data_IF_024805762858
#
_entry.id   IF_024805762858
#
_cell.length_a   1.000
_cell.length_b   1.000
_cell.length_c   1.000
_cell.angle_alpha   90.00
_cell.angle_beta   90.00
_cell.angle_gamma   90.00
#
_symmetry.space_group_name_H-M   'P 1'
#
loop_
_entity.id
_entity.type
_entity.pdbx_description
1 polymer ?
#
# COMPACT_ATOMS: atom_id res chain seq x y z
N UNK A 1 -13.57 -21.91 -93.64
CA UNK A 1 -13.06 -22.29 -91.87
C UNK A 1 -13.07 -21.05 -91.20
N UNK A 2 -13.37 -20.11 -90.77
CA UNK A 2 -13.36 -18.60 -90.23
C UNK A 2 -13.68 -19.24 -88.55
N UNK A 3 -12.37 -18.85 -88.10
CA UNK A 3 -12.20 -18.45 -86.50
C UNK A 3 -13.02 -17.06 -85.70
N UNK A 4 -13.58 -18.28 -84.17
CA UNK A 4 -14.04 -17.10 -83.56
C UNK A 4 -13.11 -17.71 -82.36
N UNK A 5 -12.31 -16.36 -82.41
CA UNK A 5 -12.28 -15.95 -80.77
C UNK A 5 -12.84 -15.55 -79.43
N UNK A 6 -12.81 -16.22 -78.64
CA UNK A 6 -13.73 -15.78 -77.51
C UNK A 6 -13.63 -14.05 -76.65
N UNK A 7 -14.66 -13.38 -76.20
CA UNK A 7 -14.65 -12.24 -75.56
C UNK A 7 -14.35 -12.07 -74.30
N UNK A 8 -13.32 -11.62 -73.66
CA UNK A 8 -13.10 -11.54 -72.09
C UNK A 8 -14.50 -11.23 -71.24
N UNK A 9 -15.04 -11.21 -70.26
CA UNK A 9 -15.56 -10.20 -69.29
C UNK A 9 -15.09 -9.06 -69.19
N UNK A 10 -16.00 -7.58 -68.84
CA UNK A 10 -14.96 -6.73 -67.98
C UNK A 10 -15.34 -6.71 -66.87
N UNK A 11 -14.56 -6.21 -65.93
CA UNK A 11 -14.50 -6.31 -64.09
C UNK A 11 -15.05 -4.66 -64.08
N UNK A 12 -16.12 -4.85 -63.13
CA UNK A 12 -16.93 -3.38 -62.80
C UNK A 12 -15.95 -2.38 -62.12
N UNK A 13 -16.29 -1.33 -62.55
CA UNK A 13 -15.93 -0.34 -61.96
C UNK A 13 -15.48 0.12 -60.40
N UNK A 14 -14.79 0.15 -59.21
CA UNK A 14 -15.30 0.59 -57.89
C UNK A 14 -16.00 2.12 -57.56
N UNK A 15 -17.02 2.00 -56.99
CA UNK A 15 -16.99 3.66 -56.96
C UNK A 15 -16.49 3.65 -55.80
N UNK A 16 -16.22 5.34 -55.15
CA UNK A 16 -15.73 5.85 -54.10
C UNK A 16 -16.52 5.52 -52.80
N UNK A 17 -15.74 5.11 -51.81
CA UNK A 17 -16.10 4.81 -50.63
C UNK A 17 -16.88 6.34 -49.63
N UNK A 18 -17.23 5.93 -49.02
CA UNK A 18 -17.96 7.43 -48.16
C UNK A 18 -16.77 7.43 -46.98
N UNK A 19 -16.13 8.54 -46.69
CA UNK A 19 -15.33 9.13 -45.66
C UNK A 19 -16.20 8.99 -44.28
N UNK A 20 -16.27 8.50 -43.34
CA UNK A 20 -16.90 8.48 -42.13
C UNK A 20 -16.44 9.45 -41.29
N UNK A 21 -17.35 10.42 -41.38
CA UNK A 21 -16.28 11.56 -40.00
C UNK A 21 -16.67 11.16 -38.97
N UNK A 22 -15.24 10.75 -38.24
CA UNK A 22 -14.40 10.80 -37.07
C UNK A 22 -15.57 11.77 -35.96
N UNK A 23 -16.34 10.67 -35.20
CA UNK A 23 -17.02 11.82 -34.24
C UNK A 23 -15.84 11.54 -33.18
N UNK A 24 -15.27 12.98 -32.70
CA UNK A 24 -14.50 13.11 -31.48
C UNK A 24 -14.82 12.68 -30.33
N UNK A 25 -14.76 11.46 -30.04
CA UNK A 25 -14.94 11.13 -28.65
C UNK A 25 -14.40 12.29 -27.54
N UNK A 26 -15.17 13.11 -26.72
CA UNK A 26 -14.48 13.66 -25.56
C UNK A 26 -13.75 13.16 -24.77
N UNK A 27 -12.98 12.91 -24.71
CA UNK A 27 -12.05 12.84 -23.45
C UNK A 27 -12.60 13.44 -22.13
N UNK A 28 -13.37 12.81 -21.12
CA UNK A 28 -13.82 13.32 -19.80
C UNK A 28 -12.19 14.02 -19.36
N UNK A 29 -12.32 15.06 -18.78
CA UNK A 29 -11.11 15.81 -18.11
C UNK A 29 -10.87 14.88 -17.05
N UNK A 30 -10.01 14.04 -17.02
CA UNK A 30 -9.22 13.32 -15.93
C UNK A 30 -8.80 14.64 -14.81
N UNK A 31 -9.41 14.82 -13.98
CA UNK A 31 -8.96 15.62 -12.60
C UNK A 31 -7.69 14.96 -12.28
N UNK A 32 -6.55 15.80 -12.47
CA UNK A 32 -5.24 15.14 -12.40
C UNK A 32 -4.70 15.34 -10.74
N UNK A 33 -5.72 15.32 -10.20
CA UNK A 33 -5.00 14.99 -8.69
C UNK A 33 -5.17 13.45 -8.25
N UNK A 34 -3.74 13.58 -7.78
CA UNK A 34 -3.36 12.15 -7.28
C UNK A 34 -4.13 11.46 -6.52
N UNK A 35 -5.25 10.83 -6.83
CA UNK A 35 -6.35 10.24 -5.59
C UNK A 35 -5.02 9.12 -4.71
N UNK A 36 -5.36 9.35 -2.78
CA UNK A 36 -4.74 9.45 -2.36
C UNK A 36 -5.04 8.18 -1.84
N UNK A 37 -6.24 7.50 -1.45
CA UNK A 37 -6.54 6.13 -1.19
C UNK A 37 -6.69 5.20 -2.57
N UNK A 38 -5.18 4.62 -3.32
CA UNK A 38 -5.28 4.13 -3.88
C UNK A 38 -5.54 2.62 -3.67
N UNK A 39 -4.98 1.79 -2.52
CA UNK A 39 -5.01 0.48 -2.02
C UNK A 39 -6.55 0.74 -1.11
N UNK A 40 -6.98 1.12 -0.79
CA UNK A 40 -8.07 1.33 0.47
C UNK A 40 -9.31 1.45 -0.38
N UNK A 41 -9.33 1.60 -1.58
CA UNK A 41 -10.36 2.12 -2.65
C UNK A 41 -10.83 0.56 -3.33
N UNK A 42 -10.07 -0.60 -3.19
CA UNK A 42 -10.49 -1.55 -3.73
C UNK A 42 -11.77 -2.22 -2.80
N UNK A 43 -11.69 -1.95 -1.37
CA UNK A 43 -12.63 -2.11 -0.44
C UNK A 43 -13.74 -1.36 -0.19
N UNK A 44 -13.34 -0.08 -0.30
CA UNK A 44 -14.08 0.81 0.24
C UNK A 44 -14.89 1.28 -1.15
N UNK A 45 -15.00 1.23 -2.29
CA UNK A 45 -15.82 1.90 -3.64
C UNK A 45 -16.54 0.72 -4.19
N UNK A 46 -16.14 -0.31 -4.50
CA UNK A 46 -17.11 -1.28 -5.06
C UNK A 46 -18.49 -1.38 -4.34
N UNK A 47 -19.56 -1.67 -4.93
CA UNK A 47 -20.73 -2.41 -4.36
C UNK A 47 -20.02 -3.87 -4.21
N UNK A 48 -19.70 -4.26 -5.06
CA UNK A 48 -19.17 -5.83 -4.41
C UNK A 48 -18.60 -6.26 -3.27
N UNK A 49 -18.50 -5.06 -2.58
CA UNK A 49 -17.36 -5.25 -1.22
C UNK A 49 -18.38 -4.35 -0.15
N UNK A 50 -19.33 -4.62 -0.25
CA UNK A 50 -20.33 -4.09 0.92
C UNK A 50 -20.01 -4.97 2.43
N UNK A 51 -19.41 -6.34 2.22
CA UNK A 51 -19.36 -6.86 3.19
C UNK A 51 -18.06 -6.23 4.42
N UNK A 52 -16.84 -5.68 3.36
CA UNK A 52 -15.58 -5.32 3.81
C UNK A 52 -16.00 -3.50 4.27
N UNK A 53 -17.12 -2.92 3.47
CA UNK A 53 -17.68 -1.86 4.07
C UNK A 53 -18.94 -1.85 5.52
N UNK A 54 -19.31 -3.15 5.59
CA UNK A 54 -20.19 -3.49 6.66
C UNK A 54 -19.29 -3.52 7.91
N UNK A 55 -17.63 -4.36 8.01
CA UNK A 55 -16.94 -4.39 8.99
C UNK A 55 -15.84 -2.63 9.43
N UNK A 56 -16.02 -2.19 8.02
CA UNK A 56 -15.64 -0.89 8.23
C UNK A 56 -16.67 0.16 9.30
N UNK A 57 -17.86 0.25 8.76
CA UNK A 57 -18.37 1.11 9.72
C UNK A 57 -18.76 0.54 11.10
N UNK A 58 -18.65 -0.98 11.20
CA UNK A 58 -18.37 -1.88 12.75
C UNK A 58 -17.53 -1.12 13.39
N UNK A 59 -16.30 -1.22 12.87
CA UNK A 59 -15.06 -0.21 13.79
C UNK A 59 -15.30 1.10 13.74
N UNK A 60 -16.20 1.94 13.60
CA UNK A 60 -16.60 2.95 13.61
C UNK A 60 -16.39 4.02 12.47
N UNK A 61 -16.26 3.67 10.98
CA UNK A 61 -16.07 5.08 10.00
C UNK A 61 -17.72 5.04 9.86
N UNK A 62 -17.12 6.31 8.90
CA UNK A 62 -18.59 6.66 8.61
C UNK A 62 -18.73 6.88 6.80
N UNK A 63 -19.57 7.36 6.00
CA UNK A 63 -19.29 7.43 4.30
C UNK A 63 -18.08 7.95 4.39
N UNK A 64 -17.95 9.16 4.86
CA UNK A 64 -16.92 10.16 4.66
C UNK A 64 -15.46 9.73 4.91
N UNK A 65 -15.22 8.53 5.72
CA UNK A 65 -14.07 8.18 6.51
C UNK A 65 -13.91 7.12 5.30
N UNK A 66 -14.46 6.23 5.08
CA UNK A 66 -14.55 5.16 3.26
C UNK A 66 -13.89 5.96 1.99
N UNK A 67 -13.46 7.02 2.15
CA UNK A 67 -12.49 7.95 0.89
C UNK A 67 -11.68 8.33 1.48
N UNK A 68 -11.41 8.59 2.64
CA UNK A 68 -10.04 9.07 3.45
C UNK A 68 -9.13 7.57 2.71
N UNK A 69 -7.55 7.88 2.79
CA UNK A 69 -6.63 7.08 2.36
C UNK A 69 -6.45 6.58 4.32
N UNK A 70 -6.29 5.47 4.35
CA UNK A 70 -6.34 4.12 5.52
C UNK A 70 -4.43 4.27 5.88
N UNK A 71 -4.15 4.25 6.80
CA UNK A 71 -2.81 4.32 6.96
C UNK A 71 -2.65 3.23 8.35
N UNK A 72 -2.25 2.22 8.33
CA UNK A 72 -1.99 1.13 9.13
C UNK A 72 -0.38 1.72 10.08
N UNK A 73 -0.81 1.86 11.60
CA UNK A 73 0.40 1.96 12.55
C UNK A 73 0.62 0.64 13.26
N UNK A 74 1.70 0.58 12.87
CA UNK A 74 2.17 -0.79 13.07
C UNK A 74 3.25 -0.61 14.22
N UNK A 75 3.02 -1.22 15.53
CA UNK A 75 3.83 -1.31 16.73
C UNK A 75 4.31 -2.65 17.16
N UNK A 76 5.61 -2.48 17.40
CA UNK A 76 6.01 -3.70 18.33
C UNK A 76 5.72 -3.79 19.60
N UNK A 77 4.68 -3.38 20.47
CA UNK A 77 4.21 -3.32 22.13
C UNK A 77 4.58 -4.71 22.69
N UNK A 78 5.07 -4.50 23.85
CA UNK A 78 5.07 -5.65 24.54
C UNK A 78 5.79 -5.54 26.00
N UNK A 79 4.65 -5.87 26.86
CA UNK A 79 5.66 -5.26 28.17
C UNK A 79 6.69 -6.37 28.90
N UNK A 80 7.38 -6.97 28.36
CA UNK A 80 8.60 -8.10 28.85
C UNK A 80 9.90 -7.38 28.36
N UNK A 81 9.77 -6.29 28.07
CA UNK A 81 11.07 -5.48 27.25
C UNK A 81 10.89 -3.94 27.74
N UNK A 82 12.25 -3.12 28.45
CA UNK A 82 12.13 -1.86 28.63
C UNK A 82 11.81 -1.12 27.30
N UNK A 83 12.66 -1.65 26.43
CA UNK A 83 12.48 -0.82 24.69
C UNK A 83 11.05 -0.77 24.27
N UNK A 84 10.65 -1.65 24.87
CA UNK A 84 8.92 -1.67 24.24
C UNK A 84 7.84 -1.43 24.62
N UNK A 85 7.98 -1.87 26.08
CA UNK A 85 6.56 -1.53 27.17
C UNK A 85 5.85 0.06 26.48
N UNK A 86 6.65 0.90 26.12
CA UNK A 86 6.20 2.60 26.06
C UNK A 86 5.47 2.41 24.47
N UNK A 87 5.79 1.51 23.85
CA UNK A 87 5.23 1.99 22.45
C UNK A 87 3.73 1.87 22.26
N UNK A 88 3.16 1.64 22.97
CA UNK A 88 1.48 1.56 22.91
C UNK A 88 0.96 2.97 22.94
N UNK A 89 0.97 3.71 23.56
CA UNK A 89 1.50 4.87 24.46
C UNK A 89 1.78 5.82 22.87
N UNK A 90 2.97 5.38 22.15
CA UNK A 90 3.50 5.98 20.99
C UNK A 90 2.48 5.84 20.03
N UNK A 91 2.05 4.06 20.04
CA UNK A 91 1.27 4.27 18.29
C UNK A 91 -0.35 4.85 18.64
N UNK A 92 -0.73 5.24 20.17
CA UNK A 92 -1.54 6.27 20.24
C UNK A 92 -1.82 7.38 19.72
N UNK A 93 -1.11 8.06 19.91
CA UNK A 93 -0.39 9.49 19.94
C UNK A 93 0.23 9.24 18.17
N UNK A 94 0.55 8.37 17.81
CA UNK A 94 0.70 8.62 15.73
C UNK A 94 -0.24 8.36 15.08
N UNK A 95 -1.66 7.31 15.58
CA UNK A 95 -2.96 7.44 15.13
C UNK A 95 -3.49 8.94 15.37
N UNK A 96 -3.27 9.69 16.28
CA UNK A 96 -3.99 10.76 16.65
C UNK A 96 -3.78 11.84 15.64
N UNK A 97 -2.46 11.82 15.18
CA UNK A 97 -1.59 12.87 14.19
C UNK A 97 -2.23 11.99 13.09
N UNK A 98 -2.12 11.03 12.80
CA UNK A 98 -3.02 10.61 11.77
C UNK A 98 -4.41 11.21 11.21
N UNK A 99 -5.45 11.54 12.32
CA UNK A 99 -6.21 11.52 12.17
C UNK A 99 -6.66 13.26 12.53
N UNK A 100 -5.76 13.71 12.86
CA UNK A 100 -5.78 15.19 12.92
C UNK A 100 -4.91 15.55 11.20
N UNK A 101 -4.25 15.03 10.43
CA UNK A 101 -3.71 15.05 9.51
C UNK A 101 -5.38 14.33 8.14
N UNK A 102 -6.35 14.40 8.70
CA UNK A 102 -7.45 14.47 7.73
C UNK A 102 -7.99 12.49 7.44
N UNK A 103 -6.54 12.21 7.43
CA UNK A 103 -6.47 10.50 7.15
C UNK A 103 -7.24 9.45 8.20
N UNK A 104 -7.55 7.91 8.09
CA UNK A 104 -8.47 7.12 8.90
C UNK A 104 -6.80 6.25 9.04
N UNK A 105 -6.55 6.33 11.03
CA UNK A 105 -5.35 5.32 11.29
C UNK A 105 -6.03 4.15 11.62
N UNK A 106 -5.24 2.59 11.54
CA UNK A 106 -5.96 2.37 11.97
C UNK A 106 -4.87 1.47 13.09
N UNK A 107 -4.68 0.98 13.72
CA UNK A 107 -3.51 0.37 14.63
C UNK A 107 -3.49 -1.31 14.70
N UNK A 108 -2.27 -1.58 14.48
CA UNK A 108 -1.84 -3.32 14.42
C UNK A 108 -0.67 -2.70 15.56
N UNK A 109 -0.65 -4.50 16.08
CA UNK A 109 0.97 -4.93 16.88
C UNK A 109 1.36 -6.21 16.37
N UNK A 110 2.72 -6.18 16.12
CA UNK A 110 3.35 -7.56 16.05
C UNK A 110 4.22 -7.90 16.85
N UNK A 111 4.71 -8.93 16.69
CA UNK A 111 5.52 -9.67 17.69
C UNK A 111 7.33 -8.92 18.50
N UNK A 112 7.96 -9.27 19.40
CA UNK A 112 9.23 -8.75 19.20
C UNK A 112 9.55 -9.97 20.53
N UNK A 113 11.06 -9.87 20.72
CA UNK A 113 11.89 -10.83 22.09
C UNK A 113 12.88 -9.75 22.29
N UNK A 114 13.23 -9.91 23.46
CA UNK A 114 14.55 -8.89 23.90
C UNK A 114 15.93 -10.31 24.25
N UNK A 115 17.15 -9.39 23.04
CA UNK A 115 18.17 -10.14 23.37
C UNK A 115 18.67 -9.71 24.46
N UNK A 116 18.18 -8.81 25.29
CA UNK A 116 19.10 -8.62 26.79
C UNK A 116 18.65 -9.85 27.77
N UNK A 117 17.57 -10.62 27.33
CA UNK A 117 16.91 -11.45 28.76
C UNK A 117 17.73 -12.53 27.64
N UNK A 118 17.50 -12.97 26.33
CA UNK A 118 17.67 -14.10 26.03
C UNK A 118 19.00 -14.66 25.79
N UNK A 119 20.26 -13.63 25.73
CA UNK A 119 21.35 -13.65 25.92
C UNK A 119 22.29 -14.65 26.60
N UNK A 120 22.85 -15.15 26.26
CA UNK A 120 23.31 -17.13 27.02
C UNK A 120 22.93 -17.95 27.04
N UNK A 121 21.71 -17.99 26.70
CA UNK A 121 20.50 -18.92 26.48
C UNK A 121 20.15 -19.31 25.08
N UNK A 122 19.33 -20.59 24.93
CA UNK A 122 19.08 -21.24 23.73
C UNK A 122 17.78 -20.41 23.04
N UNK A 123 16.99 -19.34 23.88
CA UNK A 123 16.20 -18.04 23.72
C UNK A 123 17.13 -17.23 22.38
N UNK A 124 18.75 -17.45 22.36
CA UNK A 124 19.18 -16.24 21.55
C UNK A 124 18.72 -16.58 20.20
N UNK A 125 18.40 -18.32 19.67
CA UNK A 125 18.33 -18.64 18.55
C UNK A 125 17.43 -17.77 17.95
N UNK A 126 16.08 -17.49 18.09
CA UNK A 126 15.11 -16.90 18.08
C UNK A 126 14.48 -15.56 17.94
N UNK A 127 16.03 -14.80 18.02
CA UNK A 127 16.50 -13.75 18.16
C UNK A 127 16.76 -13.05 16.61
N UNK A 128 17.59 -13.14 15.80
CA UNK A 128 17.56 -13.15 14.39
C UNK A 128 16.30 -13.01 13.43
N UNK A 129 15.85 -14.71 13.34
CA UNK A 129 14.47 -14.64 12.29
C UNK A 129 13.11 -14.38 13.23
N UNK A 130 13.52 -13.70 14.05
CA UNK A 130 12.66 -12.62 14.63
C UNK A 130 12.34 -11.73 13.47
N UNK A 131 13.47 -11.53 12.83
CA UNK A 131 13.43 -10.03 12.09
C UNK A 131 12.39 -9.82 10.88
N UNK A 132 12.34 -11.35 10.11
CA UNK A 132 12.01 -11.65 9.08
C UNK A 132 10.47 -12.10 9.63
N UNK A 133 10.26 -12.68 10.52
CA UNK A 133 8.84 -12.40 11.13
C UNK A 133 8.15 -11.42 11.57
N UNK A 134 9.03 -10.30 11.89
CA UNK A 134 8.21 -9.21 11.97
C UNK A 134 7.70 -8.29 10.61
N UNK A 135 8.38 -8.64 9.65
CA UNK A 135 8.68 -8.08 8.41
C UNK A 135 7.01 -8.58 7.42
N UNK A 136 7.33 -9.89 7.19
CA UNK A 136 5.86 -11.06 6.98
C UNK A 136 4.69 -10.98 7.96
N UNK A 137 4.64 -10.60 9.00
CA UNK A 137 3.64 -10.11 9.89
C UNK A 137 3.14 -8.49 9.01
N UNK A 138 3.77 -7.61 9.32
CA UNK A 138 3.53 -6.20 8.65
C UNK A 138 2.94 -6.31 7.13
N UNK A 139 3.73 -7.07 6.24
CA UNK A 139 3.27 -7.14 5.06
C UNK A 139 1.93 -7.96 4.97
N UNK A 140 1.45 -8.76 5.75
CA UNK A 140 0.36 -9.57 6.22
C UNK A 140 -0.43 -8.50 6.24
N UNK A 141 -0.94 -7.73 7.22
CA UNK A 141 -1.77 -7.14 7.51
C UNK A 141 -1.51 -5.76 6.44
N UNK A 142 -0.46 -5.48 5.92
CA UNK A 142 -1.17 -4.12 4.60
C UNK A 142 -1.78 -4.60 3.34
N UNK A 143 -1.18 -5.82 2.68
CA UNK A 143 -1.71 -6.75 2.03
C UNK A 143 -3.08 -6.86 2.32
N UNK A 144 -3.11 -7.92 3.20
CA UNK A 144 -4.84 -8.36 3.49
C UNK A 144 -5.98 -7.05 3.95
N UNK A 145 -5.69 -6.48 4.66
CA UNK A 145 -6.09 -5.09 4.85
C UNK A 145 -6.70 -3.56 4.08
N UNK A 146 -5.70 -3.84 2.71
CA UNK A 146 -5.57 -2.93 1.12
C UNK A 146 -4.92 -1.42 2.33
N UNK A 147 -4.45 -1.15 3.25
CA UNK A 147 -4.07 0.34 3.69
C UNK A 147 -2.88 0.44 2.52
N UNK A 148 -3.75 1.93 2.58
CA UNK A 148 -2.63 2.82 1.62
C UNK A 148 -1.52 3.22 1.93
N UNK A 149 -0.90 3.40 3.38
CA UNK A 149 0.48 3.41 3.96
C UNK A 149 0.40 2.87 5.18
N UNK A 150 1.67 2.84 5.16
CA UNK A 150 2.18 2.13 6.68
C UNK A 150 3.38 2.98 7.84
N UNK A 151 2.93 3.40 9.09
CA UNK A 151 3.63 4.05 9.83
C UNK A 151 4.62 2.90 11.15
N UNK A 152 5.75 2.31 11.07
CA UNK A 152 6.04 1.54 12.01
C UNK A 152 7.11 2.29 13.15
N UNK A 153 6.74 1.50 14.48
CA UNK A 153 7.32 1.48 15.62
C UNK A 153 7.73 0.82 15.99
N UNK A 154 9.22 0.89 15.65
CA UNK A 154 10.26 -0.62 16.15
C UNK A 154 10.34 0.16 17.78
N UNK A 155 11.04 -1.09 18.50
CA UNK A 155 11.53 -0.34 19.71
C UNK A 155 13.60 -0.57 19.49
N UNK A 156 13.47 -1.97 19.71
CA UNK A 156 15.23 -2.89 19.98
C UNK A 156 15.59 -2.86 18.49
N UNK A 157 17.09 -2.88 18.41
CA UNK A 157 17.99 -3.24 17.26
C UNK A 157 17.59 -4.08 16.23
N UNK A 158 17.14 -5.01 16.87
CA UNK A 158 16.56 -6.00 15.64
C UNK A 158 15.28 -5.96 15.25
N UNK A 159 13.80 -4.94 15.54
CA UNK A 159 12.80 -4.26 15.28
C UNK A 159 13.05 -3.30 14.24
N UNK A 160 14.70 -2.78 14.11
CA UNK A 160 15.16 -1.16 13.35
C UNK A 160 15.52 -1.68 12.38
N UNK A 161 16.44 -3.38 12.20
CA UNK A 161 16.88 -4.00 11.11
C UNK A 161 15.98 -4.38 10.16
N UNK A 162 14.58 -4.98 10.73
CA UNK A 162 13.77 -5.53 10.34
C UNK A 162 12.77 -5.04 9.19
N UNK A 163 13.00 -3.74 9.12
CA UNK A 163 12.54 -2.57 7.83
C UNK A 163 13.36 -3.43 6.88
N UNK A 164 13.66 -4.22 5.84
CA UNK A 164 13.52 -3.89 4.70
C UNK A 164 13.28 -2.64 4.17
N UNK A 165 13.85 -1.66 3.32
CA UNK A 165 13.56 -0.47 3.31
C UNK A 165 12.60 0.17 2.17
N UNK A 166 12.10 -1.14 1.87
CA UNK A 166 10.39 -0.41 1.00
C UNK A 166 9.13 -0.49 1.69
N UNK A 167 9.48 -0.79 3.32
CA UNK A 167 8.08 -0.61 4.04
C UNK A 167 7.54 0.72 5.07
N UNK A 168 8.91 1.49 5.11
CA UNK A 168 8.67 2.79 6.16
C UNK A 168 8.30 3.94 5.45
N UNK A 169 7.94 4.29 4.29
CA UNK A 169 7.15 5.44 3.94
C UNK A 169 6.55 4.94 2.62
N UNK A 170 5.45 4.55 2.29
CA UNK A 170 4.48 4.42 0.99
C UNK A 170 3.98 5.87 0.70
N UNK A 171 4.65 7.08 0.75
CA UNK A 171 4.30 7.98 0.24
C UNK A 171 4.65 8.22 -1.54
N UNK A 172 3.56 7.99 -2.47
CA UNK A 172 3.20 8.51 -3.84
C UNK A 172 4.48 7.60 -5.12
N UNK A 173 4.43 6.49 -5.19
CA UNK A 173 5.33 5.90 -6.21
C UNK A 173 4.28 4.15 -6.63
N UNK A 174 4.04 4.35 -7.60
CA UNK A 174 3.31 3.00 -8.63
C UNK A 174 4.75 1.93 -8.49
N UNK A 175 4.17 1.23 -7.01
CA UNK A 175 4.86 -0.34 -7.30
C UNK A 175 3.85 -1.47 -8.13
N UNK A 176 4.46 -1.75 -9.20
CA UNK A 176 4.12 -3.22 -9.37
C UNK A 176 4.72 -4.08 -8.71
N UNK A 177 3.55 -5.11 -8.25
CA UNK A 177 4.00 -5.76 -7.18
C UNK A 177 4.87 -6.87 -8.20
N UNK A 178 5.11 -7.09 -9.35
CA UNK A 178 6.00 -7.55 -9.70
C UNK A 178 8.11 -7.46 -9.44
N UNK A 179 8.17 -6.79 -9.32
CA UNK A 179 9.55 -6.06 -8.95
C UNK A 179 9.94 -6.11 -7.86
N UNK A 180 9.52 -6.40 -6.81
CA UNK A 180 10.05 -7.22 -5.22
C UNK A 180 11.35 -7.12 -5.36
N UNK A 181 11.51 -8.22 -6.18
CA UNK A 181 12.50 -9.33 -5.98
C UNK A 181 13.77 -8.61 -6.66
N UNK A 182 14.22 -7.59 -7.12
CA UNK A 182 15.49 -7.23 -7.76
C UNK A 182 16.03 -5.99 -7.82
N UNK A 183 16.61 -5.64 -6.47
CA UNK A 183 17.06 -4.12 -6.61
C UNK A 183 17.53 -3.82 -5.07
N UNK A 184 18.51 -3.63 -5.26
CA UNK A 184 19.34 -4.02 -4.00
C UNK A 184 20.01 -2.39 -3.09
N UNK A 185 19.82 -1.39 -4.12
CA UNK A 185 20.14 0.11 -3.97
C UNK A 185 19.25 1.13 -4.03
N UNK A 186 18.89 1.57 -2.53
CA UNK A 186 17.83 2.99 -2.85
C UNK A 186 18.23 3.53 -1.52
N UNK A 187 18.75 4.72 -0.89
CA UNK A 187 19.49 4.91 -0.07
C UNK A 187 17.39 6.22 0.32
N UNK A 188 17.18 5.85 1.77
CA UNK A 188 15.96 6.36 2.45
C UNK A 188 15.92 6.54 4.34
N UNK A 189 15.78 8.10 4.34
CA UNK A 189 15.82 8.68 5.43
C UNK A 189 14.80 8.30 6.44
N UNK A 190 15.61 7.43 7.69
CA UNK A 190 15.06 7.47 9.27
C UNK A 190 14.48 8.83 9.59
N UNK A 191 13.21 8.76 9.65
CA UNK A 191 12.83 9.96 10.43
C UNK A 191 12.84 9.56 11.89
N UNK A 192 14.10 9.68 12.88
CA UNK A 192 14.58 9.41 13.80
C UNK A 192 13.67 10.60 14.33
N UNK A 193 12.43 10.92 15.18
CA UNK A 193 11.44 11.68 16.23
C UNK A 193 11.99 12.56 16.91
N UNK A 194 13.31 12.84 16.61
CA UNK A 194 14.03 14.00 17.72
C UNK A 194 13.58 15.17 16.98
N UNK A 195 12.34 15.21 15.79
CA UNK A 195 12.52 16.71 15.15
C UNK A 195 10.91 17.33 15.27
N UNK A 196 9.99 17.03 16.17
CA UNK A 196 8.95 17.13 16.22
C UNK A 196 7.94 17.45 17.55
N UNK A 197 9.20 17.05 18.70
CA UNK A 197 9.23 18.02 19.65
C UNK A 197 9.65 19.38 19.86
N UNK A 198 10.57 19.82 19.37
CA UNK A 198 11.17 21.15 19.27
C UNK A 198 10.24 22.18 18.55
N UNK A 199 8.95 22.03 18.75
CA UNK A 199 8.07 23.61 18.37
C UNK A 199 6.99 23.76 19.95
N UNK A 200 7.12 23.52 20.99
CA UNK A 200 6.66 23.45 22.08
C UNK A 200 7.19 23.83 22.96
#
# INVERSE_FOLDING_TARGET
MQSMAPTSPSLPVAGPVPRRRLQRVRAAAVSDEPKLNKYSARITEPKSQGASQAVLYGVGLTDADLRKPQVGVSSVWYEGNTCNMHLLRLAEAVRDGVREAGMVGFRFNTVGVSDAISMGTRGMCYSLQSRDLIADSIETVMGAQHYDANISIPGCDKNVSSFPLSLLLQFSGTMEWSQCCRSHNLYIKVLNYYMIIERH
#
